data_IF_921492178061
#
_entry.id   IF_921492178061
#
_cell.length_a   1.000
_cell.length_b   1.000
_cell.length_c   1.000
_cell.angle_alpha   90.00
_cell.angle_beta   90.00
_cell.angle_gamma   90.00
#
_symmetry.space_group_name_H-M   'P 1'
#
loop_
_entity.id
_entity.type
_entity.pdbx_description
1 polymer ?
#
# COMPACT_ATOMS: atom_id res chain seq x y z
N UNK A 1 2.45 26.00 4.61
CA UNK A 1 2.18 24.89 4.92
C UNK A 1 2.46 23.65 5.29
N UNK A 2 2.29 22.38 6.27
CA UNK A 2 2.80 21.14 6.37
C UNK A 2 2.89 20.55 5.64
N UNK A 3 3.96 20.06 5.05
CA UNK A 3 3.78 18.59 3.76
C UNK A 3 3.42 17.38 4.78
N UNK A 4 2.89 16.85 4.05
CA UNK A 4 2.45 14.87 4.19
C UNK A 4 2.23 14.34 3.25
N UNK A 5 2.65 12.95 3.68
CA UNK A 5 2.18 11.55 3.24
C UNK A 5 0.99 11.45 3.39
N UNK A 6 0.32 10.89 1.89
CA UNK A 6 -1.34 10.29 2.10
C UNK A 6 -0.70 8.61 2.27
N UNK A 7 -1.40 8.02 2.96
CA UNK A 7 -0.66 6.65 3.31
C UNK A 7 -1.86 5.61 3.08
N UNK A 8 -1.99 4.59 2.97
CA UNK A 8 -3.61 3.51 2.15
C UNK A 8 -2.89 2.36 2.52
N UNK A 9 -3.56 1.80 3.21
CA UNK A 9 -4.05 0.16 3.47
C UNK A 9 -5.02 -0.51 2.48
N UNK A 10 -4.67 -1.08 1.54
CA UNK A 10 -5.71 -1.29 0.54
C UNK A 10 -5.94 -2.70 0.72
N UNK A 11 -7.19 -2.82 1.19
CA UNK A 11 -7.75 -4.22 1.35
C UNK A 11 -9.36 -4.46 0.48
N UNK A 12 -9.46 -5.68 0.42
CA UNK A 12 -10.57 -6.31 -0.87
C UNK A 12 -11.91 -5.43 0.55
N UNK A 13 -12.21 -5.33 1.42
CA UNK A 13 -13.20 -5.08 2.24
C UNK A 13 -13.28 -3.22 2.43
N UNK A 14 -12.04 -3.00 2.94
CA UNK A 14 -11.74 -1.68 3.88
C UNK A 14 -10.46 -1.68 3.26
N UNK A 15 -10.48 -0.14 3.24
CA UNK A 15 -9.25 0.96 2.91
C UNK A 15 -8.92 1.23 4.10
N UNK A 16 -7.70 1.94 4.58
CA UNK A 16 -7.34 2.23 6.02
C UNK A 16 -6.80 3.39 5.25
N UNK A 17 -6.67 4.89 5.95
CA UNK A 17 -5.99 5.93 5.37
C UNK A 17 -5.70 6.82 6.39
N UNK A 18 -4.38 7.59 6.73
CA UNK A 18 -4.14 8.27 7.76
C UNK A 18 -3.15 9.67 6.67
N UNK A 19 -2.58 10.76 7.01
CA UNK A 19 -2.36 11.39 6.66
C UNK A 19 -0.93 11.29 8.06
N UNK A 20 0.29 11.35 7.27
CA UNK A 20 1.34 11.29 8.28
C UNK A 20 2.75 12.58 8.12
N UNK A 21 3.47 12.52 8.98
CA UNK A 21 4.41 13.63 8.37
C UNK A 21 5.68 12.62 8.30
N UNK A 22 6.56 12.92 7.63
CA UNK A 22 8.34 12.68 7.48
C UNK A 22 8.96 11.95 8.27
N UNK A 23 8.80 11.90 9.60
CA UNK A 23 9.43 10.79 10.76
C UNK A 23 7.75 9.78 10.61
N UNK A 24 7.24 9.55 10.33
CA UNK A 24 5.66 8.54 10.03
C UNK A 24 5.05 8.86 11.38
N UNK A 25 5.22 10.39 11.93
CA UNK A 25 3.72 10.11 13.01
C UNK A 25 2.26 10.81 11.98
N UNK A 26 1.43 9.89 12.75
CA UNK A 26 0.35 9.95 12.38
C UNK A 26 -0.48 11.82 12.91
N UNK A 27 -0.64 12.23 11.35
CA UNK A 27 -1.22 13.85 11.59
C UNK A 27 -2.90 14.20 12.09
N UNK A 28 -3.34 13.14 11.86
CA UNK A 28 -4.38 12.74 11.98
C UNK A 28 -5.11 10.83 12.68
N UNK A 29 -6.10 11.08 13.04
CA UNK A 29 -6.44 9.23 13.35
C UNK A 29 -6.74 8.69 11.92
N UNK A 30 -6.11 7.34 12.00
CA UNK A 30 -6.51 6.63 10.66
C UNK A 30 -7.97 6.53 10.97
N UNK A 31 -8.49 6.43 9.68
CA UNK A 31 -10.01 6.71 8.90
C UNK A 31 -9.71 5.53 8.12
N UNK A 32 -11.06 4.62 8.05
CA UNK A 32 -11.54 3.63 7.91
C UNK A 32 -12.64 4.03 6.32
N UNK A 33 -12.58 2.96 5.17
CA UNK A 33 -13.61 3.84 3.99
C UNK A 33 -13.26 2.52 3.60
N UNK A 34 -14.70 2.00 3.28
CA UNK A 34 -15.54 1.04 2.29
C UNK A 34 -14.21 0.92 0.75
N UNK A 35 -14.18 -0.17 0.47
CA UNK A 35 -12.74 -0.68 -0.42
C UNK A 35 -13.65 -0.59 -1.93
N UNK A 36 -15.26 -0.97 -1.72
CA UNK A 36 -16.24 -0.74 -3.19
C UNK A 36 -15.51 -1.73 -4.36
N UNK A 37 -14.47 -2.96 -3.90
CA UNK A 37 -13.93 -3.63 -4.36
C UNK A 37 -14.09 -4.15 -5.95
N UNK A 38 -15.43 -4.62 -5.78
CA UNK A 38 -16.46 -4.95 -6.66
C UNK A 38 -16.76 -4.05 -8.04
N UNK A 39 -16.65 -2.77 -7.69
CA UNK A 39 -17.38 -1.56 -8.13
C UNK A 39 -16.57 -1.07 -9.63
N UNK A 40 -17.55 -0.79 -10.79
CA UNK A 40 -16.51 -0.44 -12.01
C UNK A 40 -15.56 0.63 -11.65
N UNK A 41 -14.83 0.59 -12.78
CA UNK A 41 -13.50 1.50 -12.71
C UNK A 41 -13.35 3.05 -12.28
N UNK A 42 -14.58 3.64 -12.88
CA UNK A 42 -14.61 4.84 -12.65
C UNK A 42 -14.62 5.05 -11.08
N UNK A 43 -15.77 4.29 -10.83
CA UNK A 43 -16.33 4.47 -9.30
C UNK A 43 -15.39 3.88 -8.62
N UNK A 44 -14.44 3.16 -8.65
CA UNK A 44 -13.37 2.78 -7.49
C UNK A 44 -12.06 3.69 -7.56
N UNK A 45 -12.06 4.10 -9.21
CA UNK A 45 -10.84 5.54 -9.59
C UNK A 45 -11.57 7.01 -8.10
N UNK A 46 -13.01 7.50 -8.24
CA UNK A 46 -13.50 8.88 -7.73
C UNK A 46 -12.93 7.88 -6.16
N UNK A 47 -14.11 7.12 -6.06
CA UNK A 47 -13.30 6.85 -4.67
C UNK A 47 -12.10 6.68 -3.89
N UNK A 48 -11.16 6.34 -4.29
CA UNK A 48 -9.89 6.82 -4.15
C UNK A 48 -9.34 8.27 -4.18
N UNK A 49 -9.85 9.18 -5.01
CA UNK A 49 -9.68 10.78 -4.82
C UNK A 49 -10.39 11.55 -4.14
N UNK A 50 -11.49 10.52 -3.57
CA UNK A 50 -12.09 11.40 -2.49
C UNK A 50 -11.74 10.79 -0.96
N UNK A 51 -10.76 9.52 -1.16
CA UNK A 51 -9.71 9.04 0.14
C UNK A 51 -8.93 10.52 0.69
N UNK A 52 -8.35 10.30 -1.13
CA UNK A 52 -6.96 11.18 -0.89
C UNK A 52 -7.03 12.43 -0.32
N UNK A 53 -8.56 13.31 -0.88
CA UNK A 53 -9.30 14.48 0.07
C UNK A 53 -9.92 14.51 1.07
N UNK A 54 -10.13 13.47 1.47
CA UNK A 54 -10.41 13.13 2.55
C UNK A 54 -9.92 13.32 3.66
N UNK A 55 -8.72 12.20 3.72
CA UNK A 55 -7.76 12.44 4.81
C UNK A 55 -6.53 13.81 4.66
N UNK A 56 -6.47 14.18 3.52
CA UNK A 56 -5.20 15.54 3.52
C UNK A 56 -6.07 16.52 4.63
N UNK A 57 -5.30 17.12 5.76
CA UNK A 57 -5.51 18.31 6.48
C UNK A 57 -6.14 19.51 5.78
N UNK A 58 -6.85 20.62 5.97
CA UNK A 58 -7.20 21.37 5.23
C UNK A 58 -5.66 22.73 5.57
N UNK A 59 -5.02 22.81 6.34
CA UNK A 59 -3.74 22.98 6.13
C UNK A 59 -2.44 22.57 5.50
N UNK A 60 -2.55 21.53 4.85
CA UNK A 60 -1.55 20.54 4.42
C UNK A 60 -1.35 20.38 3.32
N UNK A 61 -0.22 20.40 2.50
CA UNK A 61 0.13 20.04 1.30
C UNK A 61 0.61 18.60 1.42
N UNK A 62 0.00 17.74 0.39
CA UNK A 62 0.08 16.33 -0.33
C UNK A 62 1.24 16.32 -0.82
N UNK A 63 2.49 15.92 -0.76
CA UNK A 63 3.91 15.79 -1.44
C UNK A 63 4.04 14.26 -1.85
N UNK A 64 3.15 13.15 -1.24
CA UNK A 64 3.40 12.18 -1.38
C UNK A 64 2.10 10.80 -1.43
N UNK A 65 2.07 10.11 -1.83
CA UNK A 65 0.95 9.45 -1.67
C UNK A 65 1.51 7.80 -1.46
N UNK A 66 1.64 6.72 -0.43
CA UNK A 66 2.05 5.56 -0.29
C UNK A 66 1.10 4.75 -0.38
N UNK A 67 0.87 3.65 -1.12
CA UNK A 67 -0.21 2.48 -0.81
C UNK A 67 0.44 0.89 -0.89
N UNK A 68 -0.09 0.55 0.80
CA UNK A 68 0.11 -0.82 0.68
C UNK A 68 -1.21 -1.49 -0.52
N UNK A 69 -0.42 -2.34 -1.44
CA UNK A 69 -1.82 -2.47 -2.11
C UNK A 69 -1.52 -3.95 -2.47
N UNK A 70 -3.22 -4.71 -2.68
CA UNK A 70 -2.81 -6.49 -3.22
C UNK A 70 -2.36 -7.03 -3.97
N UNK A 71 -1.41 -7.68 -3.88
CA UNK A 71 -1.15 -8.64 -5.28
C UNK A 71 -2.54 -9.49 -5.87
N UNK A 72 -2.00 -9.82 -7.52
CA UNK A 72 -0.98 -9.76 -7.95
C UNK A 72 -0.85 -8.01 -8.84
N UNK A 73 0.26 -7.35 -8.65
CA UNK A 73 0.40 -5.92 -9.11
C UNK A 73 2.32 -5.93 -9.47
N UNK A 74 2.14 -5.04 -10.55
CA UNK A 74 3.33 -4.59 -11.04
C UNK A 74 3.78 -3.43 -10.49
N UNK A 75 4.14 -3.52 -8.87
CA UNK A 75 4.61 -2.00 -7.89
C UNK A 75 5.60 -1.16 -8.40
N UNK A 76 6.70 -1.82 -9.60
CA UNK A 76 7.51 -0.92 -9.82
C UNK A 76 6.82 0.21 -11.18
N UNK A 77 5.85 -0.15 -12.04
CA UNK A 77 5.17 0.06 -12.98
C UNK A 77 4.11 0.52 -12.56
N UNK A 78 3.38 0.40 -11.48
CA UNK A 78 2.13 0.92 -10.97
C UNK A 78 0.96 -0.10 -11.31
N UNK A 79 1.11 -0.96 -11.78
CA UNK A 79 0.16 -1.59 -13.05
C UNK A 79 -0.84 -2.67 -12.15
N UNK A 80 -2.28 -2.26 -12.48
CA UNK A 80 -3.00 -3.57 -11.31
C UNK A 80 -3.03 -4.41 -12.33
N UNK A 81 -2.45 -6.01 -11.63
CA UNK A 81 -2.50 -7.29 -11.95
C UNK A 81 -3.64 -8.25 -11.75
N UNK A 82 -5.04 -7.58 -10.92
CA UNK A 82 -5.46 -8.70 -10.05
C UNK A 82 -6.66 -8.81 -11.23
N UNK A 83 -6.87 -10.21 -11.47
CA UNK A 83 -8.13 -10.75 -11.91
C UNK A 83 -8.77 -11.66 -11.25
N UNK A 84 -9.83 -11.81 -11.67
CA UNK A 84 -10.48 -12.85 -11.38
C UNK A 84 -10.58 -13.78 -9.80
N UNK A 85 -10.30 -12.74 -8.66
CA UNK A 85 -10.47 -12.10 -7.36
C UNK A 85 -11.26 -12.06 -7.09
N UNK A 86 -12.35 -11.48 -7.61
CA UNK A 86 -13.38 -10.85 -7.02
C UNK A 86 -13.53 -9.16 -6.38
N UNK A 87 -12.13 -8.99 -6.21
CA UNK A 87 -11.59 -7.91 -5.85
C UNK A 87 -10.64 -6.47 -7.02
N UNK A 88 -11.17 -5.69 -7.19
CA UNK A 88 -10.28 -4.85 -8.10
C UNK A 88 -10.10 -5.08 -9.50
N UNK A 89 -10.96 -6.21 -9.82
CA UNK A 89 -11.29 -6.82 -11.20
C UNK A 89 -11.25 -5.72 -12.61
N UNK A 90 -11.92 -4.87 -12.16
CA UNK A 90 -12.31 -3.56 -13.17
C UNK A 90 -11.15 -2.70 -13.57
N UNK A 91 -10.17 -2.79 -12.62
CA UNK A 91 -8.93 -2.21 -12.48
C UNK A 91 -7.48 -3.33 -13.10
N UNK A 92 -8.45 -3.92 -13.46
CA UNK A 92 -6.94 -5.06 -14.23
C UNK A 92 -6.32 -4.22 -15.37
N UNK A 93 -4.81 -4.50 -15.55
CA UNK A 93 -4.10 -4.04 -16.73
C UNK A 93 -3.77 -2.21 -16.56
N UNK A 94 -5.13 -1.37 -15.65
CA UNK A 94 -4.79 -0.14 -15.48
C UNK A 94 -3.87 0.58 -15.09
N UNK A 95 -2.79 1.55 -15.35
CA UNK A 95 -1.39 1.80 -14.86
C UNK A 95 -2.45 2.98 -13.51
N UNK A 96 -2.59 2.23 -12.76
CA UNK A 96 -2.77 3.65 -11.48
C UNK A 96 -1.80 4.32 -10.77
N UNK A 97 -0.70 4.53 -10.72
CA UNK A 97 0.23 5.30 -10.80
C UNK A 97 0.01 6.43 -11.61
N UNK A 98 -0.73 6.54 -12.90
CA UNK A 98 -0.81 7.34 -13.81
C UNK A 98 -2.11 8.29 -13.67
N UNK A 99 -2.93 7.10 -12.94
CA UNK A 99 -4.39 7.83 -12.50
C UNK A 99 -4.49 8.20 -11.82
N UNK A 100 -3.52 8.06 -10.44
CA UNK A 100 -3.60 8.28 -9.09
C UNK A 100 -2.85 9.92 -9.55
N UNK A 101 -1.22 9.92 -10.12
CA UNK A 101 -1.47 11.27 -10.34
C UNK A 101 -2.27 12.32 -11.34
N UNK A 102 -3.06 11.64 -12.23
CA UNK A 102 -4.04 13.00 -12.82
C UNK A 102 -5.10 13.14 -11.92
N UNK A 103 -5.52 12.41 -10.64
CA UNK A 103 -6.71 12.56 -9.77
C UNK A 103 -6.17 13.22 -8.62
N UNK A 104 -4.84 13.28 -8.02
CA UNK A 104 -4.32 14.03 -6.75
C UNK A 104 -3.62 15.29 -7.56
N UNK A 105 -3.45 15.09 -8.71
CA UNK A 105 -2.13 16.61 -9.05
C UNK A 105 -0.74 16.35 -8.84
N UNK A 106 -0.12 15.55 -7.93
CA UNK A 106 1.29 14.86 -7.52
C UNK A 106 1.86 13.98 -8.83
N UNK A 107 2.70 14.16 -9.11
CA UNK A 107 3.83 13.65 -10.19
C UNK A 107 3.38 12.18 -10.15
N UNK A 108 3.59 11.58 -10.98
CA UNK A 108 3.55 9.96 -10.92
C UNK A 108 4.51 9.33 -10.11
N UNK A 109 6.21 10.16 -10.33
CA UNK A 109 6.92 9.82 -9.09
C UNK A 109 6.76 9.71 -7.34
N UNK A 110 5.26 10.67 -7.10
CA UNK A 110 5.08 10.73 -5.95
C UNK A 110 3.99 9.92 -5.60
N UNK A 111 3.63 8.75 -7.04
CA UNK A 111 2.59 8.06 -6.21
C UNK A 111 3.33 6.60 -6.17
N UNK A 112 3.50 5.98 -4.56
CA UNK A 112 4.51 4.57 -4.31
C UNK A 112 3.64 3.30 -3.95
N UNK A 113 3.47 2.57 -4.19
CA UNK A 113 3.06 1.31 -4.37
C UNK A 113 4.18 0.45 -3.62
N UNK A 114 3.46 -0.50 -2.44
CA UNK A 114 4.14 -1.73 -2.33
C UNK A 114 3.19 -2.56 -1.87
N UNK A 115 3.87 -3.76 -1.48
CA UNK A 115 2.75 -5.03 -1.79
C UNK A 115 2.02 -5.08 -0.01
N UNK A 116 0.78 -5.39 0.61
CA UNK A 116 0.35 -5.31 1.53
C UNK A 116 1.29 -6.25 2.76
N UNK A 117 1.53 -7.57 2.49
CA UNK A 117 2.26 -8.30 3.38
C UNK A 117 3.76 -7.67 3.20
N UNK A 118 4.51 -7.31 2.39
CA UNK A 118 5.63 -6.19 2.49
C UNK A 118 5.77 -4.89 3.75
N UNK A 119 4.40 -3.72 3.17
CA UNK A 119 4.34 -2.98 3.83
C UNK A 119 4.19 -3.64 5.65
N UNK A 120 3.36 -4.44 5.66
CA UNK A 120 2.91 -5.28 6.98
C UNK A 120 4.45 -5.13 7.87
N UNK A 121 5.47 -6.11 7.15
CA UNK A 121 6.88 -6.57 7.42
C UNK A 121 7.19 -5.22 7.88
N UNK A 122 7.78 -4.29 7.21
CA UNK A 122 8.52 -2.85 7.38
C UNK A 122 7.90 -2.46 8.41
N UNK A 123 6.59 -2.22 8.88
CA UNK A 123 6.17 -1.22 10.07
C UNK A 123 6.74 -2.58 10.94
N UNK A 124 6.52 -3.83 11.18
CA UNK A 124 6.95 -4.75 12.13
C UNK A 124 8.28 -4.22 12.48
N UNK A 125 9.21 -4.46 11.70
CA UNK A 125 10.51 -4.46 11.69
C UNK A 125 11.40 -2.76 12.03
N UNK A 126 10.21 -1.94 11.43
CA UNK A 126 10.93 -0.32 12.32
C UNK A 126 9.94 -0.05 13.63
N UNK A 127 9.55 -0.56 13.81
CA UNK A 127 8.25 0.01 15.10
C UNK A 127 7.81 -1.18 16.16
N UNK A 128 7.85 -2.00 15.47
CA UNK A 128 6.94 -3.53 15.84
C UNK A 128 7.69 -4.55 16.94
N UNK A 129 6.87 -5.84 16.71
CA UNK A 129 7.72 -6.98 17.45
C UNK A 129 9.18 -7.50 16.71
N UNK A 130 9.38 -7.09 15.67
CA UNK A 130 10.74 -7.30 14.89
C UNK A 130 11.85 -6.17 14.79
N UNK A 131 11.61 -5.12 15.54
CA UNK A 131 12.83 -4.16 15.58
C UNK A 131 13.97 -4.52 16.29
N UNK A 132 14.40 -6.16 16.41
CA UNK A 132 15.66 -5.85 16.81
C UNK A 132 15.92 -7.85 16.31
N UNK A 133 15.16 -8.17 15.44
CA UNK A 133 15.10 -9.52 14.94
C UNK A 133 16.25 -9.60 13.32
N UNK A 134 17.23 -10.45 13.32
CA UNK A 134 18.44 -10.73 12.58
C UNK A 134 17.32 -11.59 11.06
N UNK A 135 16.78 -11.99 11.79
CA UNK A 135 15.58 -12.89 10.15
C UNK A 135 14.18 -12.86 11.11
N UNK A 136 13.40 -12.54 9.99
CA UNK A 136 12.02 -12.56 10.71
C UNK A 136 11.13 -13.09 9.27
N UNK A 137 10.15 -14.07 9.98
CA UNK A 137 9.17 -14.08 8.46
C UNK A 137 7.68 -13.73 8.96
N UNK A 138 7.09 -12.82 8.33
CA UNK A 138 5.88 -12.40 8.53
C UNK A 138 4.67 -13.05 7.94
N UNK A 139 4.28 -13.21 8.55
CA UNK A 139 2.95 -14.03 7.97
C UNK A 139 1.12 -12.59 8.01
N UNK A 140 0.49 -12.87 6.88
CA UNK A 140 -0.74 -11.84 6.73
C UNK A 140 -2.10 -12.99 6.75
N UNK A 141 -2.42 -13.33 7.74
CA UNK A 141 -3.99 -14.35 7.07
C UNK A 141 -5.03 -13.22 7.17
N UNK A 142 -5.76 -13.31 6.20
CA UNK A 142 -6.98 -12.48 6.34
C UNK A 142 -8.14 -12.93 5.51
N UNK A 143 -8.39 -12.38 4.67
CA UNK A 143 -9.83 -12.99 3.20
C UNK A 143 -8.38 -13.55 2.21
N UNK A 144 -7.31 -12.93 2.24
CA UNK A 144 -6.10 -13.95 1.63
C UNK A 144 -5.07 -14.37 2.66
N UNK A 145 -4.12 -15.07 2.23
CA UNK A 145 -2.54 -14.89 2.73
C UNK A 145 -1.56 -14.59 2.49
N UNK A 146 -1.43 -13.27 2.83
CA UNK A 146 0.29 -12.20 2.49
C UNK A 146 1.51 -13.21 3.33
N UNK A 147 2.96 -13.08 2.99
CA UNK A 147 3.84 -13.53 3.55
C UNK A 147 4.72 -12.38 2.93
N UNK A 148 6.16 -12.06 3.68
CA UNK A 148 7.33 -11.40 3.51
C UNK A 148 8.48 -11.94 4.15
N UNK A 149 9.48 -11.94 3.79
CA UNK A 149 10.69 -12.42 5.02
C UNK A 149 11.65 -10.92 4.69
N UNK A 150 11.97 -10.71 6.54
CA UNK A 150 12.95 -9.75 6.49
C UNK A 150 14.17 -10.02 6.91
N UNK A 151 15.37 -9.30 7.08
CA UNK A 151 16.57 -9.51 7.40
C UNK A 151 17.50 -8.43 8.06
N UNK A 152 17.79 -8.28 8.77
CA UNK A 152 18.51 -6.72 9.39
C UNK A 152 18.15 -5.44 9.26
N UNK A 153 16.51 -5.97 9.29
CA UNK A 153 15.53 -4.26 9.03
C UNK A 153 14.89 -4.56 7.81
N UNK A 154 15.31 -4.69 6.91
CA UNK A 154 15.29 -4.58 5.36
C UNK A 154 14.10 -6.05 5.12
N UNK A 155 13.36 -5.96 3.90
CA UNK A 155 12.98 -7.30 2.97
C UNK A 155 14.05 -7.30 2.45
N UNK A 156 14.13 -8.65 2.56
CA UNK A 156 15.14 -9.95 1.84
C UNK A 156 14.29 -9.75 0.36
N UNK A 157 15.35 -9.65 -0.42
CA UNK A 157 15.81 -10.05 -1.92
C UNK A 157 15.58 -10.95 -2.05
N UNK A 158 15.42 -11.24 -3.63
CA UNK A 158 15.57 -12.57 -4.02
C UNK A 158 16.76 -13.29 -4.25
N UNK A 159 16.83 -14.14 -4.15
CA UNK A 159 18.07 -14.82 -3.92
C UNK A 159 18.57 -14.84 -2.31
N UNK A 160 17.91 -14.27 -1.22
CA UNK A 160 18.88 -13.81 -0.34
C UNK A 160 18.83 -15.76 0.24
N UNK A 161 19.51 -16.24 1.25
CA UNK A 161 19.87 -17.45 1.38
C UNK A 161 18.54 -17.72 2.86
N UNK A 162 18.23 -19.11 2.64
CA UNK A 162 17.07 -19.45 3.63
C UNK A 162 15.56 -18.55 3.28
N UNK A 163 15.53 -17.61 2.12
CA UNK A 163 14.48 -17.32 1.62
C UNK A 163 13.79 -18.22 0.22
N UNK A 164 12.46 -18.71 0.21
CA UNK A 164 11.75 -19.08 -0.99
C UNK A 164 12.62 -17.87 -2.48
N UNK A 165 12.96 -18.73 -3.41
CA UNK A 165 13.28 -18.07 -4.52
C UNK A 165 12.49 -16.88 -5.04
N UNK A 166 10.72 -17.50 -4.78
CA UNK A 166 9.91 -16.44 -4.97
C UNK A 166 9.79 -15.35 -4.04
N UNK A 167 10.50 -15.39 -2.91
CA UNK A 167 10.01 -14.13 -1.70
C UNK A 167 8.64 -14.56 -0.98
N UNK A 168 8.26 -16.20 -1.55
CA UNK A 168 6.94 -16.35 -0.90
C UNK A 168 6.96 -17.23 0.00
N UNK A 169 6.45 -17.57 0.83
CA UNK A 169 6.59 -18.65 2.17
C UNK A 169 5.20 -19.89 1.04
N UNK A 170 4.37 -19.25 0.46
CA UNK A 170 3.60 -20.59 -0.08
C UNK A 170 3.11 -20.57 -1.71
#
# INVERSE_FOLDING_TARGET
MQEVYLCLDVGGTEIKAAPLDKRGNFLAPVRHFPAMAGADRQTLLENFGWIFSSICPENAVPIEIDLAFPGPFDYKNGICLLQGLDKYDALYGCNLRRAFSEISGLPEQRIQFINDAAAFALGEMAFGQATQAGRALFVAVGTGCGSAFGVNGFLAEEGTPGVPPNGYFY
#
